data_IF_053376641090
#
_entry.id   IF_053376641090
#
_cell.length_a   1.000
_cell.length_b   1.000
_cell.length_c   1.000
_cell.angle_alpha   90.00
_cell.angle_beta   90.00
_cell.angle_gamma   90.00
#
_symmetry.space_group_name_H-M   'P 1'
#
loop_
_entity.id
_entity.type
_entity.pdbx_description
1 polymer ?
#
# COMPACT_ATOMS: atom_id res chain seq x y z
N UNK A 1 -66.21 12.88 -21.75
CA UNK A 1 -65.40 14.19 -21.18
C UNK A 1 -64.56 13.65 -20.23
N UNK A 2 -63.60 12.82 -19.93
CA UNK A 2 -62.24 12.68 -20.21
C UNK A 2 -61.36 13.89 -19.47
N UNK A 3 -60.41 13.30 -18.58
CA UNK A 3 -59.03 13.49 -17.91
C UNK A 3 -58.08 12.17 -18.20
N UNK A 4 -57.05 12.87 -19.44
CA UNK A 4 -56.07 11.34 -19.76
C UNK A 4 -55.16 11.45 -19.09
N UNK A 5 -54.70 10.67 -18.37
CA UNK A 5 -53.36 9.67 -18.14
C UNK A 5 -51.84 10.63 -18.80
N UNK A 6 -50.99 11.11 -18.60
CA UNK A 6 -50.28 10.78 -19.00
C UNK A 6 -48.74 10.11 -18.68
N UNK A 7 -48.86 9.19 -18.95
CA UNK A 7 -48.06 8.00 -19.61
C UNK A 7 -46.44 8.60 -19.65
N UNK A 8 -45.20 8.69 -18.66
CA UNK A 8 -43.94 8.60 -18.99
C UNK A 8 -42.96 7.32 -19.97
N UNK A 9 -42.33 7.73 -21.35
CA UNK A 9 -42.05 6.44 -21.94
C UNK A 9 -40.55 6.44 -21.30
N UNK A 10 -40.48 5.75 -20.15
CA UNK A 10 -38.89 4.82 -20.26
C UNK A 10 -38.18 4.94 -21.26
N UNK A 11 -36.82 5.87 -21.16
CA UNK A 11 -35.65 5.64 -22.18
C UNK A 11 -35.28 3.88 -22.19
N UNK A 12 -35.36 3.37 -22.75
CA UNK A 12 -34.96 2.21 -23.06
C UNK A 12 -33.10 2.49 -23.09
N UNK A 13 -31.87 2.86 -22.21
CA UNK A 13 -30.62 2.61 -22.77
C UNK A 13 -30.41 1.39 -23.68
N UNK A 14 -30.05 1.46 -25.32
CA UNK A 14 -29.77 0.86 -25.84
C UNK A 14 -27.96 0.31 -25.64
N UNK A 15 -28.19 -1.24 -25.73
CA UNK A 15 -26.83 -1.83 -24.94
C UNK A 15 -25.75 -1.19 -26.17
N UNK A 16 -24.55 -1.37 -25.55
CA UNK A 16 -23.54 -1.02 -26.25
C UNK A 16 -22.60 -2.21 -27.18
N UNK A 17 -22.16 -2.03 -27.79
CA UNK A 17 -21.90 -2.94 -29.19
C UNK A 17 -20.65 -3.92 -28.92
N UNK A 18 -20.58 -4.00 -27.17
CA UNK A 18 -20.21 -5.52 -26.84
C UNK A 18 -21.08 -6.55 -26.31
N UNK A 19 -21.84 -5.79 -25.90
CA UNK A 19 -23.14 -6.81 -25.29
C UNK A 19 -23.77 -7.53 -26.65
N UNK A 20 -23.93 -6.77 -27.42
CA UNK A 20 -24.67 -7.47 -29.29
C UNK A 20 -23.80 -8.97 -29.59
N UNK A 21 -22.37 -9.06 -29.46
CA UNK A 21 -22.07 -9.96 -29.58
C UNK A 21 -22.47 -11.53 -28.68
N UNK A 22 -21.99 -10.90 -27.23
CA UNK A 22 -22.06 -12.54 -26.77
C UNK A 22 -24.00 -12.62 -26.71
N UNK A 23 -24.74 -12.29 -26.90
CA UNK A 23 -26.31 -12.71 -27.26
C UNK A 23 -26.29 -13.13 -28.34
N UNK A 24 -25.99 -13.11 -29.69
CA UNK A 24 -25.99 -13.68 -30.93
C UNK A 24 -24.74 -15.56 -31.01
N UNK A 25 -25.15 -15.85 -30.29
CA UNK A 25 -23.86 -17.29 -30.47
C UNK A 25 -24.75 -17.94 -29.52
N UNK A 26 -25.51 -18.06 -28.50
CA UNK A 26 -25.84 -19.13 -28.10
C UNK A 26 -27.76 -19.52 -27.94
N UNK A 27 -27.78 -19.85 -29.15
CA UNK A 27 -29.06 -20.98 -29.35
C UNK A 27 -29.57 -21.69 -27.97
N UNK A 28 -30.28 -21.16 -27.04
CA UNK A 28 -30.00 -21.70 -25.58
C UNK A 28 -31.78 -22.33 -26.22
N UNK A 29 -32.00 -24.09 -26.28
CA UNK A 29 -32.84 -25.00 -26.12
C UNK A 29 -32.61 -25.45 -24.69
N UNK A 30 -34.09 -25.18 -24.36
CA UNK A 30 -34.28 -25.13 -22.96
C UNK A 30 -34.51 -27.21 -22.69
N UNK A 31 -33.37 -27.81 -22.00
CA UNK A 31 -33.74 -29.12 -21.55
C UNK A 31 -32.91 -29.81 -19.82
N UNK A 32 -33.23 -28.99 -18.60
CA UNK A 32 -32.40 -29.50 -17.28
C UNK A 32 -31.74 -28.94 -16.87
N UNK A 33 -32.38 -28.29 -15.95
CA UNK A 33 -31.52 -26.93 -15.34
C UNK A 33 -30.49 -27.46 -14.43
N UNK A 34 -29.63 -28.02 -14.80
CA UNK A 34 -27.87 -28.27 -14.04
C UNK A 34 -28.18 -26.95 -13.29
N UNK A 35 -27.62 -27.29 -11.74
CA UNK A 35 -27.40 -25.80 -10.98
C UNK A 35 -26.12 -25.35 -11.64
N UNK A 36 -26.11 -24.22 -11.79
CA UNK A 36 -24.72 -23.80 -12.31
C UNK A 36 -24.60 -22.84 -11.06
N UNK A 37 -23.15 -22.60 -10.61
CA UNK A 37 -22.79 -22.22 -9.46
C UNK A 37 -21.67 -20.75 -10.12
N UNK A 38 -20.88 -19.77 -9.35
CA UNK A 38 -20.31 -19.10 -10.02
C UNK A 38 -18.86 -19.80 -9.21
N UNK A 39 -17.73 -19.66 -9.95
CA UNK A 39 -16.91 -20.78 -10.26
C UNK A 39 -16.25 -19.37 -8.68
N UNK A 40 -15.41 -20.14 -7.68
CA UNK A 40 -14.87 -19.82 -6.44
C UNK A 40 -13.91 -20.41 -6.43
N UNK A 41 -13.18 -19.48 -5.70
CA UNK A 41 -11.49 -19.71 -4.76
C UNK A 41 -11.61 -19.60 -3.21
N UNK A 42 -11.47 -20.24 -2.54
CA UNK A 42 -11.04 -20.13 -1.32
C UNK A 42 -9.35 -20.29 -0.97
N UNK A 43 -8.88 -19.73 0.02
CA UNK A 43 -7.83 -19.63 0.76
C UNK A 43 -7.51 -20.53 1.78
N UNK A 44 -6.70 -21.10 1.67
CA UNK A 44 -6.65 -22.61 2.40
C UNK A 44 -5.20 -22.96 3.28
N UNK A 45 -4.99 -23.18 4.33
CA UNK A 45 -3.64 -23.59 4.93
C UNK A 45 -3.08 -24.74 4.31
N UNK A 46 -1.79 -24.51 3.88
CA UNK A 46 -0.73 -24.84 3.16
C UNK A 46 0.07 -25.48 3.66
N UNK A 47 1.18 -24.52 5.20
CA UNK A 47 2.04 -24.77 5.78
C UNK A 47 1.43 -23.68 7.45
N UNK A 48 2.11 -23.71 8.51
CA UNK A 48 1.60 -23.19 10.05
C UNK A 48 1.37 -21.69 9.61
N UNK A 49 1.63 -20.86 9.06
CA UNK A 49 1.25 -19.53 8.58
C UNK A 49 1.56 -18.87 7.32
N UNK A 50 0.91 -20.29 6.28
CA UNK A 50 0.99 -19.85 5.09
C UNK A 50 -0.26 -20.33 4.15
N UNK A 51 -1.02 -19.51 3.00
CA UNK A 51 -1.96 -19.82 2.79
C UNK A 51 -2.36 -20.41 0.93
N UNK A 52 -2.64 -21.08 0.98
CA UNK A 52 -2.72 -21.51 -0.95
C UNK A 52 -4.26 -20.99 -1.18
N UNK A 53 -4.25 -20.87 -2.35
CA UNK A 53 -5.56 -20.34 -3.09
C UNK A 53 -6.21 -22.32 -3.51
N UNK A 54 -7.26 -22.50 -3.41
CA UNK A 54 -8.07 -23.59 -3.93
C UNK A 54 -9.02 -22.83 -4.94
N UNK A 55 -9.26 -23.53 -6.35
CA UNK A 55 -10.61 -23.43 -7.14
C UNK A 55 -11.46 -24.00 -7.55
N UNK A 56 -12.45 -23.57 -7.51
CA UNK A 56 -13.41 -24.56 -7.53
C UNK A 56 -14.25 -23.90 -9.22
N UNK A 57 -14.94 -24.73 -9.96
CA UNK A 57 -15.68 -24.53 -11.37
C UNK A 57 -17.16 -24.35 -11.09
N UNK A 58 -18.08 -24.30 -12.23
CA UNK A 58 -19.46 -23.87 -12.00
C UNK A 58 -19.67 -25.35 -11.32
N UNK A 59 -19.32 -26.14 -11.26
CA UNK A 59 -19.70 -27.80 -10.70
C UNK A 59 -19.84 -27.63 -9.96
N UNK A 60 -18.63 -27.13 -8.54
CA UNK A 60 -18.13 -27.18 -7.29
C UNK A 60 -16.99 -27.91 -8.01
N UNK A 61 -16.53 -28.56 -8.32
CA UNK A 61 -15.42 -29.36 -8.75
C UNK A 61 -13.78 -28.99 -8.74
N UNK A 62 -13.01 -29.23 -8.33
CA UNK A 62 -11.82 -28.66 -8.07
C UNK A 62 -11.09 -28.39 -9.58
N UNK A 63 -10.99 -27.46 -9.74
CA UNK A 63 -10.09 -27.25 -11.48
C UNK A 63 -8.43 -27.68 -11.30
N UNK A 64 -8.19 -28.69 -11.63
CA UNK A 64 -6.84 -29.33 -11.51
C UNK A 64 -5.60 -28.78 -11.45
N UNK A 65 -5.71 -27.99 -12.65
CA UNK A 65 -4.36 -27.50 -13.59
C UNK A 65 -4.46 -26.13 -11.93
N UNK A 66 -5.41 -25.18 -11.58
CA UNK A 66 -5.33 -23.84 -11.61
C UNK A 66 -4.26 -24.69 -10.29
N UNK A 67 -5.36 -25.84 -9.42
CA UNK A 67 -4.83 -25.56 -7.82
C UNK A 67 -3.77 -26.23 -7.86
N UNK A 68 -3.09 -26.89 -8.58
CA UNK A 68 -1.58 -27.49 -8.43
C UNK A 68 -0.77 -26.47 -9.33
N UNK A 69 -0.76 -25.70 -10.27
CA UNK A 69 -0.15 -24.15 -10.40
C UNK A 69 -0.06 -23.23 -8.99
N UNK A 70 -1.02 -23.33 -8.44
CA UNK A 70 -0.86 -22.17 -6.88
C UNK A 70 -0.35 -23.04 -6.23
N UNK A 71 0.00 -24.18 -6.02
CA UNK A 71 0.70 -25.18 -5.63
C UNK A 71 2.24 -25.00 -5.58
N UNK A 72 2.62 -24.82 -7.05
CA UNK A 72 3.76 -24.69 -7.47
C UNK A 72 4.85 -23.66 -7.14
N UNK A 73 3.80 -22.44 -7.68
CA UNK A 73 3.85 -21.10 -7.24
C UNK A 73 4.16 -20.61 -5.71
N UNK A 74 3.39 -21.65 -4.82
CA UNK A 74 3.71 -21.53 -2.99
C UNK A 74 5.01 -22.22 -3.18
N UNK A 75 5.40 -23.17 -3.39
CA UNK A 75 6.88 -23.73 -3.38
C UNK A 75 7.89 -22.90 -3.73
N UNK A 76 7.62 -22.50 -4.80
CA UNK A 76 8.80 -21.34 -5.65
C UNK A 76 8.90 -20.01 -4.71
N UNK A 77 7.86 -19.63 -4.48
CA UNK A 77 7.55 -18.65 -3.67
C UNK A 77 8.52 -18.69 -2.05
N UNK A 78 8.52 -19.88 -1.47
CA UNK A 78 9.11 -20.36 -0.07
C UNK A 78 10.75 -20.80 -0.71
N UNK A 79 10.59 -21.21 -1.43
CA UNK A 79 12.63 -21.49 -1.50
C UNK A 79 12.98 -19.88 -2.12
N UNK A 80 12.46 -19.07 -3.03
CA UNK A 80 12.70 -17.82 -3.08
C UNK A 80 12.85 -16.51 -1.61
N UNK A 81 12.11 -17.04 -1.00
CA UNK A 81 12.23 -15.89 0.58
C UNK A 81 12.11 -16.93 1.71
N UNK A 82 13.47 -16.93 2.18
CA UNK A 82 14.01 -16.96 3.61
C UNK A 82 13.14 -17.04 4.53
N UNK A 83 12.72 -17.74 5.76
CA UNK A 83 11.89 -17.71 6.44
C UNK A 83 10.85 -16.56 6.83
N UNK A 84 11.92 -15.74 6.57
CA UNK A 84 11.06 -14.15 7.28
C UNK A 84 10.16 -13.33 6.22
N UNK A 85 9.82 -13.92 4.87
CA UNK A 85 9.09 -12.99 3.64
C UNK A 85 7.85 -13.10 3.75
N UNK A 86 7.11 -13.09 4.81
CA UNK A 86 5.48 -13.53 5.21
C UNK A 86 4.88 -12.57 4.13
N UNK A 87 5.20 -11.93 4.42
CA UNK A 87 4.62 -10.37 2.92
C UNK A 87 4.97 -10.50 1.59
N UNK A 88 6.10 -10.90 1.41
CA UNK A 88 6.34 -11.35 -0.21
C UNK A 88 5.86 -12.33 -0.70
N UNK A 89 5.22 -13.69 0.09
CA UNK A 89 4.89 -15.02 -0.07
C UNK A 89 3.34 -14.07 -0.47
N UNK A 90 2.46 -13.89 0.91
CA UNK A 90 1.39 -13.53 0.82
C UNK A 90 0.93 -12.40 -0.69
N UNK A 91 1.63 -11.51 -0.75
CA UNK A 91 1.65 -10.65 -1.51
C UNK A 91 1.65 -11.60 -3.01
N UNK A 92 2.55 -12.32 -3.06
CA UNK A 92 2.95 -13.33 -4.54
C UNK A 92 1.77 -14.12 -4.89
N UNK A 93 1.53 -14.79 -3.67
CA UNK A 93 -0.16 -16.04 -4.16
C UNK A 93 -1.07 -15.16 -4.24
N UNK A 94 -1.67 -14.12 -3.69
CA UNK A 94 -2.41 -13.42 -3.83
C UNK A 94 -2.41 -13.15 -4.84
N UNK A 95 -1.72 -12.73 -5.85
CA UNK A 95 -1.61 -12.53 -7.42
C UNK A 95 -1.96 -13.65 -7.97
N UNK A 96 -1.86 -14.87 -7.91
CA UNK A 96 -1.97 -15.91 -8.57
C UNK A 96 -3.45 -16.09 -8.18
N UNK A 97 -4.55 -16.21 -6.83
CA UNK A 97 -5.72 -16.30 -6.64
C UNK A 97 -6.44 -15.00 -7.61
N UNK A 98 -6.14 -14.49 -7.81
CA UNK A 98 -6.56 -13.42 -8.51
C UNK A 98 -6.95 -13.17 -9.64
N UNK A 99 -5.66 -13.70 -10.56
CA UNK A 99 -5.85 -13.94 -12.01
C UNK A 99 -6.29 -14.95 -12.19
N UNK A 100 -5.89 -16.15 -11.34
CA UNK A 100 -6.73 -17.52 -11.86
C UNK A 100 -8.18 -17.55 -11.53
N UNK A 101 -8.70 -16.96 -10.67
CA UNK A 101 -10.02 -17.35 -10.28
C UNK A 101 -10.85 -15.86 -11.17
N UNK A 102 -10.03 -14.45 -11.85
CA UNK A 102 -10.52 -14.15 -13.23
C UNK A 102 -10.77 -15.39 -14.09
N UNK A 103 -9.69 -16.18 -14.57
CA UNK A 103 -9.46 -16.58 -15.50
C UNK A 103 -10.59 -17.68 -15.62
N UNK A 104 -10.71 -18.18 -13.99
CA UNK A 104 -12.07 -19.05 -14.21
C UNK A 104 -13.21 -18.86 -14.34
N UNK A 105 -13.72 -17.49 -13.69
CA UNK A 105 -14.76 -16.46 -14.39
C UNK A 105 -14.56 -16.72 -15.58
N UNK A 106 -13.94 -16.59 -16.44
CA UNK A 106 -13.97 -15.75 -17.74
C UNK A 106 -14.62 -17.07 -18.61
N UNK A 107 -13.81 -18.07 -18.52
CA UNK A 107 -14.21 -19.68 -18.93
C UNK A 107 -15.27 -19.76 -18.77
N UNK A 108 -15.83 -19.68 -17.61
CA UNK A 108 -17.13 -20.28 -17.52
C UNK A 108 -18.14 -19.26 -18.14
N UNK A 109 -18.06 -18.16 -18.42
CA UNK A 109 -18.69 -16.99 -18.69
C UNK A 109 -19.19 -17.24 -20.37
N UNK A 110 -17.50 -17.61 -21.24
CA UNK A 110 -17.50 -17.89 -22.14
C UNK A 110 -17.81 -19.63 -22.78
N UNK A 111 -17.40 -20.20 -22.27
CA UNK A 111 -18.27 -21.68 -22.48
C UNK A 111 -16.25 -22.53 -23.14
N UNK A 112 -15.86 -22.21 -22.65
CA UNK A 112 -14.13 -22.27 -23.34
C UNK A 112 -13.48 -23.19 -22.50
N UNK A 113 -12.69 -24.36 -22.39
CA UNK A 113 -11.59 -25.16 -21.97
C UNK A 113 -10.68 -23.80 -21.90
N UNK A 114 -9.63 -24.27 -20.63
CA UNK A 114 -8.89 -23.59 -20.74
C UNK A 114 -7.33 -24.33 -21.42
N UNK A 115 -7.69 -25.25 -21.94
CA UNK A 115 -6.66 -25.53 -22.99
C UNK A 115 -7.00 -25.60 -24.26
N UNK A 116 -8.20 -24.41 -24.74
CA UNK A 116 -8.30 -23.85 -25.54
C UNK A 116 -8.48 -22.64 -25.76
N UNK A 117 -7.47 -21.88 -25.28
CA UNK A 117 -7.27 -20.50 -25.18
C UNK A 117 -6.04 -20.33 -26.24
N UNK A 118 -6.32 -18.97 -26.72
CA UNK A 118 -5.59 -18.47 -27.81
C UNK A 118 -4.74 -16.86 -27.74
N UNK A 119 -4.53 -16.90 -28.46
CA UNK A 119 -3.99 -15.21 -28.51
C UNK A 119 -5.35 -14.30 -28.41
N UNK A 120 -6.17 -14.84 -29.49
CA UNK A 120 -7.50 -13.95 -29.37
C UNK A 120 -8.53 -14.16 -28.17
N UNK A 121 -8.52 -15.25 -27.57
CA UNK A 121 -8.98 -15.20 -25.62
C UNK A 121 -7.77 -14.24 -25.01
N UNK A 122 -6.70 -14.65 -24.72
CA UNK A 122 -5.94 -13.49 -24.49
C UNK A 122 -5.85 -12.15 -24.21
N UNK A 123 -6.59 -11.25 -25.87
CA UNK A 123 -7.28 -10.37 -25.94
C UNK A 123 -8.77 -9.58 -25.44
N UNK A 124 -9.68 -10.62 -25.28
CA UNK A 124 -10.74 -10.36 -24.80
C UNK A 124 -10.43 -10.77 -23.47
N UNK A 125 -9.62 -11.64 -22.73
CA UNK A 125 -9.90 -12.02 -21.43
C UNK A 125 -9.01 -10.22 -20.95
N UNK A 126 -8.31 -9.71 -21.26
CA UNK A 126 -7.39 -8.66 -21.13
C UNK A 126 -8.46 -7.38 -20.58
N UNK A 127 -9.21 -7.45 -22.06
CA UNK A 127 -10.56 -6.20 -22.19
C UNK A 127 -11.57 -6.23 -21.17
N UNK A 128 -11.83 -7.82 -20.68
CA UNK A 128 -13.21 -8.30 -20.07
C UNK A 128 -12.27 -8.00 -17.98
N UNK A 129 -10.97 -8.09 -17.86
CA UNK A 129 -10.06 -8.38 -16.68
C UNK A 129 -10.35 -6.68 -17.00
N UNK A 130 -10.25 -5.78 -17.32
CA UNK A 130 -9.80 -4.54 -17.30
C UNK A 130 -11.21 -3.93 -16.99
N UNK A 131 -12.25 -4.00 -17.50
CA UNK A 131 -13.83 -3.80 -17.45
C UNK A 131 -14.17 -4.21 -15.73
N UNK A 132 -13.69 -5.36 -15.37
CA UNK A 132 -14.10 -5.62 -14.23
C UNK A 132 -13.41 -4.93 -12.91
N UNK A 133 -11.94 -4.40 -13.15
CA UNK A 133 -11.04 -3.50 -12.52
C UNK A 133 -11.77 -1.93 -12.43
N UNK A 134 -12.30 -1.65 -13.71
CA UNK A 134 -13.11 0.05 -13.90
C UNK A 134 -14.47 0.05 -12.83
N UNK A 135 -15.13 -1.66 -12.69
CA UNK A 135 -16.00 -1.47 -11.90
C UNK A 135 -15.65 -1.26 -10.38
N UNK A 136 -14.80 -1.70 -9.58
CA UNK A 136 -14.40 -1.29 -8.24
C UNK A 136 -14.43 0.25 -7.83
N UNK A 137 -14.79 0.05 -7.25
CA UNK A 137 -14.86 1.61 -6.74
C UNK A 137 -13.35 1.96 -6.17
N UNK A 138 -12.78 1.20 -5.90
CA UNK A 138 -11.24 1.60 -4.92
C UNK A 138 -10.35 1.81 -6.61
N UNK A 139 -10.68 1.43 -7.91
CA UNK A 139 -9.82 1.79 -8.79
C UNK A 139 -9.62 3.14 -9.25
N UNK A 140 -8.66 3.40 -8.98
CA UNK A 140 -7.30 5.37 -8.96
C UNK A 140 -7.92 5.88 -10.02
N UNK A 141 -7.31 5.05 -11.30
CA UNK A 141 -7.38 5.62 -12.77
C UNK A 141 -6.87 4.52 -13.61
N UNK A 142 -7.36 4.50 -15.30
CA UNK A 142 -7.10 3.73 -15.90
C UNK A 142 -5.65 3.17 -16.23
N UNK A 143 -4.37 4.03 -15.98
CA UNK A 143 -3.24 3.49 -16.30
C UNK A 143 -3.01 2.86 -15.05
N UNK A 144 -3.12 2.83 -14.11
CA UNK A 144 -3.65 1.37 -12.58
C UNK A 144 -3.87 0.33 -12.96
N UNK A 145 -5.51 0.72 -13.04
CA UNK A 145 -6.08 -0.48 -13.67
C UNK A 145 -5.52 -1.28 -14.71
N UNK A 146 -4.90 -0.59 -15.85
CA UNK A 146 -4.26 -1.40 -17.36
C UNK A 146 -3.21 -2.33 -16.55
N UNK A 147 -2.32 -1.74 -15.12
CA UNK A 147 -1.47 -1.96 -15.10
C UNK A 147 -1.69 -3.31 -14.08
N UNK A 148 -3.22 -3.60 -13.59
CA UNK A 148 -2.73 -4.35 -12.84
C UNK A 148 -3.49 -5.76 -13.50
N UNK A 149 -4.52 -5.08 -14.55
CA UNK A 149 -4.51 -6.23 -15.73
C UNK A 149 -3.57 -6.92 -16.13
N UNK A 150 -2.44 -5.91 -16.41
CA UNK A 150 -1.09 -6.60 -17.23
C UNK A 150 -0.77 -7.96 -16.08
N UNK A 151 -0.27 -7.44 -14.78
CA UNK A 151 -0.12 -8.31 -13.69
C UNK A 151 -0.97 -9.61 -13.74
N UNK A 152 -2.24 -9.79 -13.89
CA UNK A 152 -2.74 -10.91 -14.21
C UNK A 152 -2.68 -11.42 -15.28
N UNK A 153 -2.19 -10.62 -16.18
CA UNK A 153 -1.65 -11.70 -17.52
C UNK A 153 -1.17 -12.03 -17.83
N UNK A 154 0.17 -11.65 -16.78
CA UNK A 154 1.09 -12.15 -16.94
C UNK A 154 1.66 -13.40 -15.89
N UNK A 155 1.04 -13.57 -14.53
CA UNK A 155 0.70 -15.02 -14.31
C UNK A 155 -0.15 -15.84 -15.42
N UNK A 156 -0.91 -15.38 -16.32
CA UNK A 156 -1.67 -16.07 -17.09
C UNK A 156 -0.66 -17.05 -18.00
N UNK A 157 0.23 -16.11 -18.52
CA UNK A 157 1.62 -16.56 -19.55
C UNK A 157 2.10 -17.78 -18.77
N UNK A 158 2.63 -17.37 -17.28
CA UNK A 158 3.69 -18.33 -16.60
C UNK A 158 2.51 -19.57 -16.41
N UNK A 159 1.48 -19.49 -15.96
CA UNK A 159 0.44 -20.32 -16.03
C UNK A 159 0.71 -21.32 -17.34
N UNK A 160 0.21 -21.24 -18.53
CA UNK A 160 0.32 -21.70 -19.84
C UNK A 160 2.13 -22.40 -19.89
N UNK A 161 2.91 -21.82 -19.32
CA UNK A 161 4.21 -22.01 -19.27
C UNK A 161 4.33 -23.54 -18.66
N UNK A 162 3.64 -22.90 -17.59
CA UNK A 162 3.95 -24.30 -16.49
C UNK A 162 3.19 -25.37 -16.89
N UNK A 163 2.08 -25.18 -17.39
CA UNK A 163 1.21 -26.65 -17.74
C UNK A 163 2.12 -27.03 -18.66
N UNK A 164 1.86 -26.44 -20.17
CA UNK A 164 2.85 -27.30 -21.04
C UNK A 164 4.68 -27.66 -20.71
N UNK A 165 4.90 -26.98 -19.81
CA UNK A 165 6.90 -27.33 -20.29
C UNK A 165 7.04 -28.38 -18.48
N UNK A 166 6.20 -28.00 -17.35
CA UNK A 166 6.53 -28.59 -16.21
C UNK A 166 5.64 -30.02 -15.93
N UNK A 167 4.65 -29.46 -16.28
CA UNK A 167 3.53 -30.58 -16.19
C UNK A 167 2.46 -31.22 -17.25
N UNK A 168 3.00 -31.19 -18.21
CA UNK A 168 2.65 -31.47 -19.39
C UNK A 168 1.28 -32.12 -19.87
N UNK A 169 0.73 -30.58 -19.37
CA UNK A 169 -0.99 -31.33 -18.99
C UNK A 169 -1.82 -30.63 -20.44
N UNK A 170 -1.03 -29.73 -21.23
CA UNK A 170 -1.36 -29.82 -22.17
C UNK A 170 -0.15 -29.71 -23.51
N UNK A 171 -0.33 -29.49 -24.60
CA UNK A 171 0.31 -29.84 -26.05
C UNK A 171 0.67 -28.33 -27.15
N UNK A 172 1.34 -27.54 -27.66
CA UNK A 172 1.12 -26.90 -28.68
C UNK A 172 0.19 -25.75 -28.47
N UNK A 173 0.30 -25.10 -26.73
CA UNK A 173 -0.34 -24.35 -26.64
C UNK A 173 0.02 -23.04 -26.29
N UNK A 174 1.64 -22.68 -25.88
CA UNK A 174 1.91 -21.52 -25.80
C UNK A 174 3.62 -21.85 -26.33
N UNK A 175 4.13 -20.97 -27.22
CA UNK A 175 5.34 -20.94 -27.69
C UNK A 175 5.26 -19.72 -28.86
N UNK A 176 6.75 -19.49 -29.37
CA UNK A 176 6.89 -18.28 -30.41
C UNK A 176 7.09 -19.10 -31.81
N UNK A 177 6.54 -20.02 -32.03
CA UNK A 177 6.06 -20.45 -33.30
C UNK A 177 4.89 -20.49 -33.94
N UNK A 178 4.02 -20.44 -35.38
CA UNK A 178 3.14 -20.23 -36.10
C UNK A 178 2.19 -21.85 -35.43
N UNK A 179 2.77 -22.64 -35.33
CA UNK A 179 2.16 -23.95 -34.44
C UNK A 179 1.35 -23.84 -33.22
N UNK A 180 1.72 -22.77 -32.37
CA UNK A 180 1.08 -22.24 -31.12
C UNK A 180 -0.07 -21.59 -31.10
N UNK A 181 -0.98 -22.17 -30.26
CA UNK A 181 -2.27 -20.91 -29.74
C UNK A 181 -1.96 -19.74 -29.30
N UNK A 182 -1.40 -19.74 -28.59
CA UNK A 182 -0.36 -18.39 -27.65
C UNK A 182 0.86 -17.99 -28.26
N UNK A 183 0.94 -16.98 -28.85
CA UNK A 183 2.10 -16.65 -29.47
C UNK A 183 2.97 -15.53 -28.10
N UNK A 184 4.35 -16.47 -27.59
CA UNK A 184 5.27 -15.80 -26.70
C UNK A 184 6.20 -16.17 -26.44
N UNK A 185 7.28 -15.96 -26.41
CA UNK A 185 8.94 -16.28 -26.17
C UNK A 185 9.39 -16.45 -25.02
N UNK A 186 8.14 -17.04 -24.36
CA UNK A 186 8.40 -16.97 -22.86
C UNK A 186 9.21 -18.40 -22.65
N UNK A 187 8.40 -18.99 -23.01
CA UNK A 187 8.84 -20.84 -23.34
C UNK A 187 10.48 -20.70 -23.27
N UNK A 188 11.00 -20.30 -24.58
CA UNK A 188 12.20 -19.96 -25.17
C UNK A 188 13.11 -19.19 -24.03
N UNK A 189 12.65 -18.49 -23.43
CA UNK A 189 13.64 -17.52 -22.71
C UNK A 189 13.59 -17.77 -21.49
N UNK A 190 12.45 -18.82 -20.67
CA UNK A 190 12.87 -19.82 -19.71
C UNK A 190 13.17 -21.01 -19.18
N UNK A 191 13.45 -21.61 -20.29
CA UNK A 191 13.90 -23.08 -20.80
C UNK A 191 15.53 -22.66 -20.83
N UNK A 192 15.58 -21.34 -21.32
CA UNK A 192 17.48 -21.02 -21.67
C UNK A 192 18.26 -20.11 -20.43
N UNK A 193 17.19 -19.41 -19.24
CA UNK A 193 17.08 -18.94 -18.73
C UNK A 193 17.72 -17.04 -19.19
N UNK A 194 17.43 -16.84 -20.39
CA UNK A 194 17.41 -15.58 -21.17
C UNK A 194 16.29 -14.80 -20.69
N UNK A 195 15.65 -14.29 -19.41
CA UNK A 195 14.57 -13.88 -19.54
C UNK A 195 14.63 -12.25 -19.46
N UNK A 196 15.73 -11.98 -19.45
CA UNK A 196 16.29 -10.91 -18.81
C UNK A 196 16.49 -10.10 -20.62
N UNK A 197 16.94 -10.64 -21.18
CA UNK A 197 17.63 -10.35 -22.62
C UNK A 197 16.08 -10.02 -23.70
N UNK A 198 15.07 -10.31 -23.44
CA UNK A 198 14.08 -10.36 -24.11
C UNK A 198 13.16 -9.28 -23.82
N UNK A 199 12.47 -8.34 -24.60
CA UNK A 199 11.13 -7.72 -24.75
C UNK A 199 9.92 -7.96 -23.60
N UNK A 200 9.45 -7.25 -22.81
CA UNK A 200 8.51 -7.52 -22.20
C UNK A 200 7.04 -7.39 -23.25
N UNK A 201 7.59 -7.13 -24.62
CA UNK A 201 6.15 -6.95 -25.68
C UNK A 201 6.69 -8.97 -26.67
N UNK A 202 7.73 -9.51 -26.20
CA UNK A 202 7.96 -10.51 -26.89
C UNK A 202 7.05 -11.52 -25.91
N UNK A 203 7.74 -11.32 -24.20
CA UNK A 203 7.39 -12.13 -23.24
C UNK A 203 5.64 -12.33 -23.13
N UNK A 204 4.98 -10.94 -23.36
CA UNK A 204 3.91 -10.86 -23.20
C UNK A 204 3.30 -10.07 -23.88
N UNK A 205 3.23 -10.69 -25.46
CA UNK A 205 2.71 -9.96 -26.47
C UNK A 205 1.02 -9.22 -26.27
N UNK A 206 0.17 -9.57 -25.63
CA UNK A 206 -1.23 -8.99 -25.29
C UNK A 206 -1.20 -8.18 -24.10
N UNK A 207 -0.30 -7.87 -23.77
CA UNK A 207 -0.51 -7.18 -22.61
C UNK A 207 -0.79 -5.21 -22.89
N UNK A 208 -1.40 -4.62 -22.14
CA UNK A 208 -1.40 -3.17 -22.63
C UNK A 208 -0.07 -2.62 -22.49
N UNK A 209 0.16 -2.02 -23.47
CA UNK A 209 1.47 -1.34 -24.04
C UNK A 209 1.36 0.27 -23.34
N UNK A 210 2.58 1.39 -22.72
CA UNK A 210 2.94 2.21 -22.50
C UNK A 210 1.93 2.66 -21.38
N UNK A 211 1.47 1.47 -20.49
CA UNK A 211 0.73 2.06 -18.85
C UNK A 211 2.27 2.69 -18.21
N UNK A 212 2.80 3.43 -18.01
CA UNK A 212 3.68 4.03 -17.54
C UNK A 212 4.70 3.22 -16.43
N UNK A 213 4.47 1.33 -16.77
CA UNK A 213 5.29 0.89 -15.55
C UNK A 213 6.88 1.01 -15.46
N UNK A 214 7.46 1.82 -16.15
CA UNK A 214 8.72 2.32 -16.64
C UNK A 214 9.12 3.69 -15.62
N UNK A 215 7.85 4.04 -15.58
CA UNK A 215 7.71 5.79 -14.97
C UNK A 215 8.01 6.00 -13.79
N UNK A 216 9.50 6.34 -13.75
CA UNK A 216 10.21 7.01 -11.81
C UNK A 216 9.22 7.84 -11.23
N UNK A 217 8.89 8.48 -12.58
CA UNK A 217 7.69 10.10 -12.04
C UNK A 217 6.06 9.42 -12.43
N UNK A 218 5.27 8.60 -11.74
CA UNK A 218 3.95 8.13 -11.71
C UNK A 218 3.39 9.51 -11.85
N UNK A 219 3.04 10.34 -12.86
CA UNK A 219 2.05 11.39 -12.79
C UNK A 219 0.65 11.15 -11.55
N UNK A 220 0.56 9.97 -11.42
CA UNK A 220 -0.11 10.07 -10.45
C UNK A 220 -0.31 9.41 -9.36
N UNK A 221 1.37 9.83 -8.56
CA UNK A 221 2.01 10.09 -7.17
C UNK A 221 1.60 11.10 -6.30
N UNK A 222 0.57 11.53 -5.90
CA UNK A 222 0.72 12.83 -4.90
C UNK A 222 1.94 13.15 -4.29
N UNK A 223 1.96 14.13 -4.10
CA UNK A 223 3.44 14.32 -2.99
C UNK A 223 2.41 15.23 -1.80
N UNK A 224 2.35 15.54 -1.05
CA UNK A 224 2.16 16.78 -0.08
C UNK A 224 3.31 18.05 0.00
N UNK A 225 2.57 19.13 -0.05
CA UNK A 225 3.49 20.02 -0.16
C UNK A 225 3.19 20.62 1.43
N UNK A 226 4.10 21.68 1.36
CA UNK A 226 4.34 22.44 2.84
C UNK A 226 3.26 23.18 3.02
N UNK A 227 1.85 23.31 2.16
CA UNK A 227 0.84 23.91 3.02
C UNK A 227 -0.05 22.84 3.20
N UNK A 228 0.27 21.95 2.30
CA UNK A 228 -0.97 20.34 2.82
C UNK A 228 -0.16 19.87 4.42
N UNK A 229 0.91 20.11 4.17
CA UNK A 229 1.19 19.87 5.68
C UNK A 229 0.97 20.66 7.19
N UNK A 230 1.16 21.89 6.92
CA UNK A 230 0.58 22.81 7.57
C UNK A 230 -0.96 22.53 7.90
N UNK A 231 -1.81 22.47 6.89
CA UNK A 231 -3.23 22.33 6.98
C UNK A 231 -3.35 20.79 7.51
N UNK A 232 -3.13 19.72 7.60
CA UNK A 232 -2.47 18.56 8.36
C UNK A 232 -2.34 18.56 9.47
N UNK A 233 -1.45 19.48 10.24
CA UNK A 233 -0.63 20.01 11.20
C UNK A 233 -2.57 20.76 12.31
N UNK A 234 -2.63 21.41 11.24
CA UNK A 234 -3.91 22.40 11.90
C UNK A 234 -4.89 21.58 12.12
N UNK A 235 -5.25 20.37 11.09
CA UNK A 235 -6.46 19.54 10.88
C UNK A 235 -6.42 18.68 12.07
N UNK A 236 -5.41 18.14 12.73
CA UNK A 236 -5.18 16.75 13.95
C UNK A 236 -5.10 17.71 15.07
N UNK A 237 -4.90 19.59 15.14
CA UNK A 237 -4.51 19.67 16.13
C UNK A 237 -5.91 20.13 16.85
N UNK A 238 -7.34 20.27 15.73
CA UNK A 238 -8.39 20.88 16.12
C UNK A 238 -9.33 19.84 15.94
N UNK A 239 -9.04 18.28 15.38
CA UNK A 239 -9.99 17.34 15.39
C UNK A 239 -9.64 16.17 15.96
N UNK A 240 -9.08 16.00 17.05
CA UNK A 240 -7.75 14.86 17.86
C UNK A 240 -7.69 15.12 18.80
N UNK A 241 -7.49 14.51 19.78
CA UNK A 241 -7.30 14.61 21.40
C UNK A 241 -5.84 15.19 21.48
N UNK A 242 -5.37 15.83 22.09
CA UNK A 242 -3.73 17.01 22.55
C UNK A 242 -3.13 15.38 22.17
N UNK A 243 -3.28 14.34 22.83
CA UNK A 243 -1.90 13.45 23.01
C UNK A 243 -2.09 13.04 21.38
N UNK A 244 -3.06 12.68 20.93
CA UNK A 244 -3.60 11.54 19.34
C UNK A 244 -2.64 12.85 18.67
N UNK A 245 -3.03 14.07 18.68
CA UNK A 245 -2.62 14.85 17.47
C UNK A 245 -0.90 15.43 17.37
N UNK A 246 -0.50 15.58 18.85
CA UNK A 246 1.19 15.60 18.62
C UNK A 246 1.81 14.81 18.24
N UNK A 247 1.28 13.02 18.63
CA UNK A 247 1.52 11.97 17.95
C UNK A 247 1.59 11.60 16.01
N UNK A 248 0.32 12.24 15.65
CA UNK A 248 0.50 12.32 14.69
C UNK A 248 0.91 13.16 13.48
N UNK A 249 1.32 14.54 14.65
CA UNK A 249 2.12 15.41 13.43
C UNK A 249 3.79 15.06 13.94
N UNK A 250 3.78 14.86 14.91
CA UNK A 250 5.41 14.23 14.88
C UNK A 250 5.59 13.15 13.79
N UNK A 251 4.92 11.95 13.65
CA UNK A 251 4.72 11.43 12.77
C UNK A 251 4.50 11.83 10.84
N UNK A 252 4.14 12.61 11.22
CA UNK A 252 3.69 13.57 9.11
C UNK A 252 4.96 14.19 9.22
N UNK A 253 5.60 14.78 10.39
CA UNK A 253 6.90 15.70 10.25
C UNK A 253 7.82 14.75 9.79
N UNK A 254 8.10 13.86 10.93
CA UNK A 254 9.34 12.81 10.63
C UNK A 254 9.17 12.01 9.11
N UNK A 255 7.92 11.53 8.34
CA UNK A 255 7.77 11.15 7.18
C UNK A 255 7.69 11.88 6.02
N UNK A 256 7.74 13.67 6.34
CA UNK A 256 8.35 14.43 5.18
C UNK A 256 9.64 14.94 5.29
N UNK A 257 9.81 14.48 6.04
CA UNK A 257 11.76 15.23 6.18
C UNK A 257 12.56 13.75 5.98
N UNK A 258 12.02 12.65 6.33
CA UNK A 258 12.94 11.69 5.69
C UNK A 258 12.70 10.85 4.74
N UNK A 259 11.67 11.08 3.93
CA UNK A 259 10.83 9.89 3.20
C UNK A 259 10.69 8.65 3.69
N UNK A 260 10.60 8.77 4.70
CA UNK A 260 10.01 7.15 5.80
C UNK A 260 8.89 6.57 4.86
N UNK A 261 8.91 5.67 4.58
CA UNK A 261 7.49 4.57 4.41
C UNK A 261 7.13 4.41 5.56
N UNK A 262 5.63 4.00 5.70
CA UNK A 262 5.09 3.92 7.09
C UNK A 262 5.34 2.84 7.97
N UNK A 263 5.80 1.96 6.69
CA UNK A 263 6.26 0.17 7.66
C UNK A 263 7.54 0.92 8.28
N UNK A 264 7.71 1.90 7.61
CA UNK A 264 9.68 2.44 8.46
C UNK A 264 9.02 2.79 10.00
N UNK A 265 8.31 3.90 9.82
CA UNK A 265 7.74 4.49 10.86
C UNK A 265 7.23 3.79 11.60
N UNK A 266 6.71 3.22 11.68
CA UNK A 266 5.66 2.14 12.36
C UNK A 266 6.55 1.14 13.63
N UNK A 267 8.05 0.70 12.71
CA UNK A 267 8.70 0.50 13.17
C UNK A 267 10.00 0.75 14.09
N UNK A 268 9.87 2.53 13.99
CA UNK A 268 10.64 3.26 15.20
C UNK A 268 10.98 2.89 16.09
N UNK A 269 11.58 2.71 17.28
CA UNK A 269 11.55 2.52 18.67
C UNK A 269 12.15 3.58 19.43
N UNK A 270 11.95 3.63 20.70
CA UNK A 270 12.24 4.80 21.73
C UNK A 270 13.58 4.83 21.63
N UNK A 271 14.74 3.65 21.43
CA UNK A 271 16.42 3.79 21.33
C UNK A 271 17.05 4.60 20.30
N UNK A 272 16.47 4.49 19.31
CA UNK A 272 16.37 4.76 17.58
C UNK A 272 16.76 6.54 18.54
N UNK A 273 16.56 7.24 19.47
CA UNK A 273 16.34 8.71 19.79
C UNK A 273 16.73 8.87 21.38
N UNK A 274 17.40 7.49 22.21
CA UNK A 274 17.72 7.88 23.22
C UNK A 274 19.22 9.08 23.51
N UNK A 275 19.03 9.74 24.85
CA UNK A 275 19.70 10.42 25.10
C UNK A 275 21.49 9.80 25.07
N UNK A 276 21.47 8.49 25.17
CA UNK A 276 22.39 7.90 25.07
C UNK A 276 23.27 8.14 23.76
N UNK A 277 22.20 7.73 22.98
CA UNK A 277 23.00 7.73 21.34
C UNK A 277 23.11 9.71 20.74
N UNK A 278 22.39 10.48 21.75
CA UNK A 278 22.17 11.96 21.45
C UNK A 278 23.58 12.78 21.92
N UNK A 279 23.83 11.68 22.99
CA UNK A 279 24.73 12.37 24.28
C UNK A 279 26.46 12.04 23.26
N UNK A 280 26.06 10.96 22.93
CA UNK A 280 27.41 9.85 22.25
C UNK A 280 28.09 10.44 20.64
N UNK A 281 26.73 10.95 19.80
CA UNK A 281 27.10 11.81 18.40
C UNK A 281 27.37 13.11 18.79
N UNK A 282 26.84 13.50 19.93
CA UNK A 282 26.86 15.16 20.24
C UNK A 282 28.44 15.54 20.80
N UNK A 283 29.11 14.31 21.24
CA UNK A 283 30.71 14.71 22.28
C UNK A 283 31.83 14.08 21.05
N UNK A 284 30.88 13.07 19.69
CA UNK A 284 32.32 13.34 18.63
C UNK A 284 32.08 14.88 17.59
N UNK A 285 31.16 16.00 17.91
CA UNK A 285 30.78 16.36 17.56
C UNK A 285 30.21 16.43 16.21
N UNK A 286 29.04 15.36 15.84
CA UNK A 286 28.57 15.14 14.58
C UNK A 286 27.10 15.99 14.93
N UNK A 287 26.22 16.66 13.64
CA UNK A 287 25.48 17.28 13.90
C UNK A 287 24.10 16.23 13.60
N UNK A 288 24.48 14.99 13.15
CA UNK A 288 23.43 14.06 12.88
C UNK A 288 23.69 12.91 13.27
N UNK A 289 22.56 12.03 13.19
CA UNK A 289 22.53 10.57 13.82
C UNK A 289 22.09 9.49 12.30
N UNK A 290 22.86 8.53 12.44
CA UNK A 290 21.84 8.05 11.58
C UNK A 290 21.21 6.61 11.88
N UNK A 291 19.73 7.15 11.66
CA UNK A 291 18.55 5.69 12.50
C UNK A 291 18.60 5.17 11.17
N UNK A 292 18.16 3.51 11.82
CA UNK A 292 18.08 2.73 11.40
C UNK A 292 16.78 1.83 11.24
N UNK A 293 15.54 2.42 10.43
CA UNK A 293 13.94 1.43 11.36
C UNK A 293 14.25 0.29 10.68
N UNK A 294 13.59 -1.02 11.83
CA UNK A 294 14.17 -2.43 11.66
C UNK A 294 13.27 -3.05 10.52
N UNK A 295 12.46 -2.31 10.02
CA UNK A 295 11.73 -2.49 8.90
C UNK A 295 11.34 -2.04 7.70
N UNK A 296 12.20 -2.12 6.83
CA UNK A 296 12.46 -1.47 5.75
C UNK A 296 12.04 -2.29 4.22
N UNK A 297 11.36 -2.11 3.13
CA UNK A 297 11.01 -2.95 1.54
C UNK A 297 12.33 -3.04 0.84
N UNK A 298 12.35 -4.40 0.72
CA UNK A 298 13.18 -4.86 0.33
C UNK A 298 14.63 -5.44 0.75
N UNK A 299 14.49 -5.44 2.56
CA UNK A 299 15.44 -5.75 3.41
C UNK A 299 17.02 -4.31 2.84
N UNK A 300 16.05 -3.77 2.53
CA UNK A 300 17.11 -2.41 2.61
C UNK A 300 17.51 -1.71 3.94
N UNK A 301 18.94 -1.86 4.56
CA UNK A 301 19.29 -1.24 5.52
C UNK A 301 19.59 0.45 5.49
N UNK A 302 18.94 1.47 4.41
CA UNK A 302 19.41 2.65 4.51
C UNK A 302 19.11 3.34 5.69
N UNK A 303 20.20 3.92 6.57
CA UNK A 303 20.76 4.33 7.48
C UNK A 303 20.35 5.95 6.79
N UNK A 304 19.38 6.66 7.59
CA UNK A 304 19.05 8.30 7.37
C UNK A 304 19.41 9.14 8.19
N UNK A 305 20.06 10.26 7.51
CA UNK A 305 21.17 11.06 8.48
C UNK A 305 19.38 11.70 9.41
N UNK A 306 19.41 12.12 10.20
CA UNK A 306 18.42 13.10 11.17
C UNK A 306 19.53 13.88 12.18
N UNK A 307 18.90 15.56 12.16
CA UNK A 307 20.10 15.86 12.89
C UNK A 307 19.88 15.98 14.49
N UNK A 308 20.53 16.18 15.02
CA UNK A 308 20.61 16.12 16.80
C UNK A 308 19.26 17.38 17.25
N UNK A 309 18.98 17.94 16.47
CA UNK A 309 17.84 18.61 17.07
C UNK A 309 16.36 17.81 16.86
N UNK A 310 16.39 17.59 15.50
CA UNK A 310 15.15 16.81 15.31
C UNK A 310 15.50 15.55 16.84
N UNK A 311 16.67 15.13 16.81
CA UNK A 311 16.39 13.57 17.74
C UNK A 311 16.08 14.24 19.14
N UNK A 312 16.49 15.28 19.72
CA UNK A 312 16.09 15.87 20.56
C UNK A 312 14.92 16.19 20.90
N UNK A 313 14.02 16.51 19.83
CA UNK A 313 12.72 16.38 19.62
C UNK A 313 11.96 15.91 20.15
N UNK A 314 12.21 14.41 19.04
CA UNK A 314 11.59 13.05 19.52
C UNK A 314 11.78 12.70 20.67
N UNK A 315 13.05 12.64 20.80
CA UNK A 315 12.94 12.92 22.86
C UNK A 315 12.60 13.11 23.72
N UNK A 316 11.76 14.54 23.22
CA UNK A 316 10.98 15.41 24.53
C UNK A 316 9.76 14.98 24.12
N UNK A 317 9.53 14.18 22.89
CA UNK A 317 7.72 13.97 22.79
C UNK A 317 7.69 12.44 23.35
N UNK A 318 9.00 11.49 23.24
CA UNK A 318 8.97 10.23 24.29
C UNK A 318 9.32 10.00 25.30
N UNK A 319 10.12 11.04 26.27
CA UNK A 319 9.78 11.37 27.77
C UNK A 319 8.62 11.99 28.25
N UNK A 320 7.86 13.15 27.33
CA UNK A 320 6.94 13.72 27.49
C UNK A 320 5.41 13.08 26.96
N UNK A 321 5.32 13.41 25.14
CA UNK A 321 4.30 12.99 24.78
C UNK A 321 3.92 11.61 25.04
N UNK A 322 4.47 10.92 25.00
CA UNK A 322 4.22 9.31 24.66
C UNK A 322 4.01 8.55 25.86
N UNK A 323 4.91 9.43 27.31
CA UNK A 323 4.59 9.15 28.77
C UNK A 323 3.58 9.12 29.11
N UNK A 324 3.09 10.14 28.45
CA UNK A 324 1.47 10.63 28.89
C UNK A 324 0.23 10.00 28.72
N UNK A 325 0.38 9.26 26.82
CA UNK A 325 -0.27 8.38 26.19
C UNK A 325 0.05 7.16 27.09
N UNK A 326 0.86 6.54 27.39
CA UNK A 326 1.01 5.68 28.28
C UNK A 326 0.36 5.32 29.60
N UNK A 327 0.25 6.57 30.26
CA UNK A 327 0.09 7.18 31.49
C UNK A 327 -1.58 7.05 31.69
N UNK A 328 -2.30 7.14 30.29
CA UNK A 328 -3.61 7.61 30.44
C UNK A 328 -4.44 6.11 29.78
N UNK A 329 -3.90 5.51 28.84
CA UNK A 329 -3.83 4.33 28.72
C UNK A 329 -3.68 3.18 29.86
N UNK A 330 -3.25 3.76 30.83
CA UNK A 330 -2.87 2.77 32.47
C UNK A 330 -2.06 1.74 32.05
N UNK A 331 -1.14 1.71 31.14
CA UNK A 331 -0.25 0.73 31.00
C UNK A 331 1.04 0.76 31.95
N UNK A 332 1.60 -0.38 32.62
CA UNK A 332 2.54 -0.33 33.34
C UNK A 332 3.62 -0.21 33.09
N UNK A 333 4.20 0.48 33.61
CA UNK A 333 5.72 0.52 32.88
C UNK A 333 6.66 -0.66 32.74
N UNK A 334 6.33 -1.78 33.33
CA UNK A 334 7.02 -3.16 32.80
C UNK A 334 6.51 -3.77 31.64
N UNK A 335 4.65 -2.98 31.61
CA UNK A 335 4.73 -3.52 29.71
C UNK A 335 4.32 -2.53 28.38
N UNK A 336 5.32 -1.32 29.25
CA UNK A 336 5.23 -0.81 27.85
C UNK A 336 6.02 -0.92 26.65
N UNK A 337 5.60 -1.51 25.68
CA UNK A 337 6.87 -1.27 24.63
C UNK A 337 7.73 -0.60 24.12
N UNK A 338 8.44 -1.32 23.11
CA UNK A 338 9.61 -0.26 22.42
C UNK A 338 9.21 0.50 21.60
N UNK A 339 8.13 0.35 21.05
CA UNK A 339 7.70 1.38 19.33
C UNK A 339 7.18 2.63 19.88
N UNK A 340 8.34 3.98 18.93
CA UNK A 340 7.98 5.02 19.47
C UNK A 340 6.24 5.87 19.48
N UNK A 341 5.80 5.06 18.23
CA UNK A 341 4.26 5.29 18.18
C UNK A 341 2.70 3.94 18.50
N UNK A 342 2.32 4.49 19.78
CA UNK A 342 1.49 3.59 20.24
C UNK A 342 0.00 3.94 20.44
N UNK A 343 -0.59 3.36 20.09
CA UNK A 343 -1.81 3.65 20.51
C UNK A 343 -2.51 4.61 21.85
N UNK A 344 -3.55 4.84 21.96
CA UNK A 344 -3.85 5.58 23.37
C UNK A 344 -4.63 5.01 24.07
N UNK A 345 -5.45 4.03 23.75
CA UNK A 345 -6.40 2.91 24.32
C UNK A 345 -5.96 2.22 25.08
N UNK A 346 -4.58 1.46 24.26
CA UNK A 346 -3.59 0.11 25.30
C UNK A 346 -2.70 0.35 25.24
N UNK A 347 -1.51 1.05 24.42
CA UNK A 347 -0.64 1.59 24.73
C UNK A 347 0.04 0.60 23.59
N UNK A 348 -0.67 -0.24 23.01
CA UNK A 348 0.13 -1.05 21.87
C UNK A 348 0.78 -0.18 20.71
N UNK A 349 1.37 -1.23 19.93
CA UNK A 349 2.35 -0.18 18.91
C UNK A 349 0.96 -0.13 17.64
N UNK A 350 1.18 1.04 17.20
CA UNK A 350 0.16 1.59 15.47
C UNK A 350 0.27 0.23 15.10
N UNK A 351 -0.42 -0.04 14.04
CA UNK A 351 -1.07 -0.44 13.16
C UNK A 351 -0.40 0.21 11.65
N UNK A 352 -0.20 -0.41 10.43
CA UNK A 352 -0.01 -0.33 9.60
C UNK A 352 -1.67 0.45 9.11
N UNK A 353 -2.79 -0.21 8.93
CA UNK A 353 -4.27 -0.18 8.69
C UNK A 353 -4.68 1.36 9.78
N UNK A 354 -4.53 1.31 10.94
CA UNK A 354 -4.83 2.23 12.04
C UNK A 354 -3.89 4.16 11.65
N UNK A 355 -2.69 3.31 10.98
CA UNK A 355 -1.42 4.98 10.14
C UNK A 355 -2.23 5.04 9.02
N UNK A 356 -2.71 4.84 8.03
CA UNK A 356 -3.63 4.95 6.67
C UNK A 356 -4.71 5.34 7.33
N UNK A 357 -5.87 4.63 8.04
CA UNK A 357 -7.54 5.63 8.09
C UNK A 357 -7.00 6.95 9.05
N UNK A 358 -6.17 7.30 10.03
CA UNK A 358 -6.22 8.51 10.39
C UNK A 358 -5.30 9.60 9.54
N UNK A 359 -4.63 9.25 8.93
CA UNK A 359 -4.26 10.26 7.84
C UNK A 359 -5.18 10.43 6.58
N UNK A 360 -5.94 9.17 6.12
CA UNK A 360 -6.43 9.20 4.72
C UNK A 360 -7.40 9.85 4.92
N UNK A 361 -8.48 9.89 6.50
CA UNK A 361 -9.21 10.84 6.91
C UNK A 361 -8.69 12.01 6.99
N UNK A 362 -7.68 12.86 7.77
CA UNK A 362 -7.29 14.21 7.41
C UNK A 362 -6.84 14.16 6.04
N UNK A 363 -6.30 13.50 5.35
CA UNK A 363 -6.44 14.14 3.64
C UNK A 363 -7.72 14.70 3.09
N UNK A 364 -8.75 13.55 3.28
CA UNK A 364 -9.61 13.83 2.72
C UNK A 364 -10.57 15.14 3.48
N UNK A 365 -10.29 15.37 4.69
CA UNK A 365 -10.88 16.80 5.41
C UNK A 365 -10.01 18.02 4.85
N UNK A 366 -9.33 17.94 4.36
CA UNK A 366 -8.60 19.41 3.90
C UNK A 366 -8.58 19.34 2.25
N UNK A 367 -9.03 18.39 2.04
CA UNK A 367 -9.57 18.82 0.15
C UNK A 367 -8.95 18.19 -0.65
N UNK A 368 -7.48 17.52 -0.11
CA UNK A 368 -6.40 16.70 -1.13
C UNK A 368 -7.25 15.56 -1.64
N UNK A 369 -6.80 15.58 -3.30
CA UNK A 369 -7.44 14.48 -3.76
C UNK A 369 -7.26 13.02 -3.58
N UNK A 370 -7.77 11.75 -3.84
CA UNK A 370 -8.31 10.40 -2.86
C UNK A 370 -6.85 9.88 -3.32
N UNK A 371 -5.71 10.53 -4.44
CA UNK A 371 -4.65 9.94 -4.10
C UNK A 371 -3.57 10.15 -2.98
N UNK A 372 -3.83 10.89 -2.35
CA UNK A 372 -3.24 11.53 -0.79
C UNK A 372 -3.14 10.42 0.16
N UNK A 373 -4.55 10.22 0.06
CA UNK A 373 -4.68 8.80 1.32
C UNK A 373 -3.71 7.49 1.08
N UNK A 374 -2.87 6.89 -0.07
CA UNK A 374 -1.85 6.03 0.01
C UNK A 374 -0.49 6.21 1.03
N UNK A 375 -0.11 5.33 0.97
CA UNK A 375 0.66 5.16 2.03
C UNK A 375 2.39 5.94 2.06
N UNK A 376 2.54 6.69 1.10
CA UNK A 376 3.50 7.77 0.18
C UNK A 376 3.26 9.29 0.28
N UNK A 377 1.87 9.59 -0.08
CA UNK A 377 1.28 10.54 0.12
C UNK A 377 1.84 12.19 0.81
N UNK A 378 2.03 11.73 1.73
CA UNK A 378 3.32 12.77 2.95
C UNK A 378 4.43 12.71 2.70
N UNK A 379 5.22 11.93 1.99
CA UNK A 379 6.64 12.27 1.78
C UNK A 379 6.51 13.33 1.11
N UNK A 380 7.59 14.07 1.39
CA UNK A 380 8.21 14.85 -0.01
C UNK A 380 8.77 14.25 -0.56
N UNK A 381 8.48 14.46 -2.36
CA UNK A 381 9.71 14.08 -3.21
C UNK A 381 11.19 14.37 -3.13
N UNK A 382 11.38 13.86 -1.82
CA UNK A 382 12.89 13.82 -0.99
C UNK A 382 13.97 13.02 -2.02
N UNK A 383 13.57 12.50 -3.49
CA UNK A 383 14.60 12.49 -4.75
C UNK A 383 14.99 13.44 -5.16
N UNK A 384 14.09 14.50 -4.87
CA UNK A 384 14.83 15.78 -5.70
C UNK A 384 15.82 16.77 -4.76
N UNK A 385 15.65 16.41 -3.50
CA UNK A 385 16.77 17.43 -2.69
C UNK A 385 17.59 16.49 -1.43
N UNK A 386 18.61 16.08 -2.24
CA UNK A 386 19.83 16.08 -0.81
C UNK A 386 19.95 17.08 0.43
N UNK A 387 18.92 18.15 0.37
CA UNK A 387 18.83 18.85 1.52
C UNK A 387 18.65 18.30 2.71
N UNK A 388 19.33 17.82 3.72
CA UNK A 388 19.95 17.93 5.12
C UNK A 388 18.59 18.35 5.53
N UNK A 389 17.75 17.64 6.58
CA UNK A 389 16.72 18.25 7.57
C UNK A 389 17.16 18.79 8.05
N UNK A 390 17.50 20.73 7.54
CA UNK A 390 17.39 21.63 8.11
C UNK A 390 17.07 22.11 9.26
N UNK A 391 18.02 22.99 10.27
CA UNK A 391 17.47 23.39 11.62
C UNK A 391 16.53 25.11 10.97
N UNK A 392 16.38 25.16 10.35
CA UNK A 392 16.46 26.13 9.40
C UNK A 392 14.73 26.20 9.16
N UNK A 393 14.22 25.24 8.43
CA UNK A 393 12.84 24.80 8.23
C UNK A 393 11.85 24.65 9.26
N UNK A 394 12.73 24.70 10.68
CA UNK A 394 11.71 24.44 12.09
C UNK A 394 11.66 25.88 13.27
N UNK A 395 13.01 26.48 12.61
CA UNK A 395 13.18 27.89 13.55
C UNK A 395 12.24 28.99 12.85
N UNK A 396 11.58 29.11 11.58
CA UNK A 396 10.15 29.85 11.42
C UNK A 396 9.48 29.30 11.87
N UNK A 397 9.15 28.26 11.81
CA UNK A 397 8.03 27.37 12.62
C UNK A 397 7.68 27.43 14.59
N UNK A 398 8.35 27.12 15.07
CA UNK A 398 8.16 26.86 16.60
C UNK A 398 8.55 28.12 17.23
N UNK A 399 9.23 29.12 16.48
CA UNK A 399 8.90 30.83 17.25
C UNK A 399 7.62 31.39 17.87
N UNK A 400 6.76 30.73 17.40
CA UNK A 400 5.19 31.07 17.64
C UNK A 400 4.32 30.43 18.18
N UNK A 401 4.58 29.57 19.17
CA UNK A 401 3.97 28.79 20.29
C UNK A 401 4.89 27.60 21.31
N UNK A 402 5.24 28.48 21.96
CA UNK A 402 6.11 27.96 23.32
C UNK A 402 4.82 27.09 24.38
N UNK A 403 4.97 26.28 24.68
CA UNK A 403 4.17 25.22 26.12
C UNK A 403 3.50 26.05 26.55
N UNK A 404 2.38 26.28 26.87
CA UNK A 404 1.31 26.46 27.83
C UNK A 404 1.61 25.37 28.99
N UNK A 405 2.09 25.40 29.48
CA UNK A 405 2.16 24.23 30.95
C UNK A 405 1.25 25.23 31.91
N UNK A 406 0.17 25.01 31.70
CA UNK A 406 -0.60 25.71 33.36
C UNK A 406 -0.79 24.15 34.03
N UNK A 407 -0.33 24.16 35.28
CA UNK A 407 -0.46 23.16 36.20
C UNK A 407 0.39 23.08 37.52
N UNK A 408 0.06 24.19 38.02
CA UNK A 408 0.45 24.05 39.83
C UNK A 408 1.71 23.67 40.24
N UNK A 409 2.48 24.14 40.77
CA UNK A 409 3.03 23.81 42.16
C UNK A 409 3.81 25.56 43.02
N UNK A 410 2.56 26.32 43.69
CA UNK A 410 3.11 27.11 44.66
C UNK A 410 3.72 26.14 45.45
N UNK A 411 4.77 26.13 45.98
CA UNK A 411 5.25 25.70 46.89
C UNK A 411 7.42 26.22 46.87
N UNK A 412 7.20 26.93 47.47
CA UNK A 412 8.93 27.63 48.34
C UNK A 412 9.61 27.51 47.69
N UNK A 413 10.45 28.77 47.65
CA UNK A 413 11.89 28.65 48.32
C UNK A 413 12.17 30.36 48.35
N UNK A 414 12.60 31.37 49.31
CA UNK A 414 13.08 32.51 49.31
C UNK A 414 14.62 31.76 49.89
N UNK A 415 15.12 32.86 48.93
CA UNK A 415 17.04 33.14 49.45
C UNK A 415 17.07 34.07 48.37
N UNK A 416 17.51 35.19 48.54
CA UNK A 416 18.11 36.18 49.11
C UNK A 416 19.20 36.31 48.17
N UNK A 417 19.45 37.34 47.54
CA UNK A 417 20.71 38.51 47.08
C UNK A 417 20.51 39.60 47.18
N UNK A 418 20.79 40.35 47.93
CA UNK A 418 21.27 42.30 47.44
C UNK A 418 21.57 42.39 46.05
N UNK A 419 20.88 43.60 45.96
CA UNK A 419 21.24 44.85 46.11
C UNK A 419 20.60 46.01 45.46
N UNK A 420 21.74 47.17 45.55
CA UNK A 420 20.30 48.40 45.73
C UNK A 420 20.24 49.41 44.71
N UNK A 421 19.05 50.45 44.68
CA UNK A 421 19.00 51.58 44.53
C UNK A 421 18.91 52.24 43.01
N UNK A 422 17.90 52.58 43.23
CA UNK A 422 18.01 53.89 41.91
C UNK A 422 16.44 54.83 42.46
N UNK A 423 16.68 55.59 42.45
CA UNK A 423 15.28 56.78 42.47
C UNK A 423 14.04 56.65 42.04
N UNK A 424 13.12 56.88 42.90
CA UNK A 424 12.10 58.16 42.43
C UNK A 424 12.48 58.77 41.19
N UNK A 425 10.89 58.75 40.43
CA UNK A 425 10.23 60.30 40.14
C UNK A 425 8.60 59.79 40.12
N UNK A 426 8.13 61.08 41.00
CA UNK A 426 6.56 61.51 41.30
C UNK A 426 6.40 62.10 39.99
N UNK A 427 4.91 62.13 39.68
CA UNK A 427 4.10 62.95 39.04
C UNK A 427 4.02 64.41 39.43
N UNK A 428 4.22 65.15 38.69
CA UNK A 428 4.29 66.64 38.51
C UNK A 428 4.77 67.36 37.16
#
# INVERSE_FOLDING_TARGET
MARTGRDQPSLAIAPTTTEAYLVKVVGLSASRAKRVFDPSMRMVMFREDRRVPIFRDSKLQRIDAFNQYALYSARNLLDKNSPTGSQAYDSGIEQVAYALQALSRYLAASGIEWTEFDDNHFAVFRDWVLSEIEKDPRCRNDLSAKRTANYRMRVLYDFYWWAQEECRLCEKVIGSGRGFRIRSVIVEAKRDGTLKTFSSKRLYPKCFSQVGEGSRTSQNQYWATEDDVEALIVWFRQNRTPAVAERNVLMLRLAHCTGWRRNALQSLTVDDFSDKEIAKAAARGETKILIRPSVQKFGNAFKKPISLLWCRMVNDYITGGREHLLDDAKVPKRKRCEFLFVRVDNGEPLTLQHISEEFGEAFRAIGCERRSESDTGWRRRSEMRNDSCSAELFGACCRRHRWAVSGASKGARRASADAPGAARFRKG
#
